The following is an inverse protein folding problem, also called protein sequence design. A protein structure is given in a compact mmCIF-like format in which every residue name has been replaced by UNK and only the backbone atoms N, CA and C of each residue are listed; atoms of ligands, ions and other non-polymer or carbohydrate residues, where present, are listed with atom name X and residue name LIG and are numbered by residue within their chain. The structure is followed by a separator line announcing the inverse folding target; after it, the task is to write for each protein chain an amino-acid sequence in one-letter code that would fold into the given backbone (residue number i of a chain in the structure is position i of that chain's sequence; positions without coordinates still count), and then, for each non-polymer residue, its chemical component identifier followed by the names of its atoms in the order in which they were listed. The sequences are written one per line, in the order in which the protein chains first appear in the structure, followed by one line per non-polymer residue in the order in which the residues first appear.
data_IF_098048765208
#
_entry.id   IF_098048765208
#
_cell.length_a   1.000
_cell.length_b   1.000
_cell.length_c   1.000
_cell.angle_alpha   90.00
_cell.angle_beta   90.00
_cell.angle_gamma   90.00
#
_symmetry.space_group_name_H-M   'P 1'
#
loop_
_entity.id
_entity.type
_entity.pdbx_description
1 polymer ?
#
# COMPACT_ATOMS: atom_id res chain seq x y z
N UNK A 1 8.39 16.28 11.04
CA UNK A 1 8.08 16.25 10.09
C UNK A 1 8.50 17.18 8.87
N UNK A 2 9.49 16.97 8.01
CA UNK A 2 9.77 18.07 6.93
C UNK A 2 8.70 18.35 6.45
N UNK A 3 7.70 17.78 5.78
CA UNK A 3 6.79 17.76 5.45
C UNK A 3 5.03 17.45 5.88
N UNK A 4 4.01 18.03 6.18
CA UNK A 4 3.41 17.59 6.79
C UNK A 4 2.03 16.40 6.01
N UNK A 5 2.58 15.27 6.68
CA UNK A 5 2.41 13.80 6.02
C UNK A 5 0.74 13.84 5.36
N UNK A 6 -0.29 14.77 5.56
CA UNK A 6 -1.30 15.25 4.93
C UNK A 6 -1.01 16.08 4.01
N UNK A 7 -0.55 17.10 3.52
CA UNK A 7 -0.21 17.73 2.19
C UNK A 7 0.03 16.40 0.69
N UNK A 8 0.79 15.67 1.52
CA UNK A 8 1.02 14.35 0.40
C UNK A 8 0.24 13.96 0.11
N UNK A 9 -0.84 13.11 1.75
CA UNK A 9 -2.10 12.39 1.64
C UNK A 9 -2.66 13.39 0.54
N UNK A 10 -2.93 14.05 0.67
CA UNK A 10 -4.16 15.16 -0.35
C UNK A 10 -3.53 14.91 -1.80
N UNK A 11 -2.08 15.32 -2.30
CA UNK A 11 -1.54 14.66 -3.43
C UNK A 11 -1.68 13.11 -4.28
N UNK A 12 -1.53 12.64 -3.04
CA UNK A 12 -1.69 11.09 -3.31
C UNK A 12 -3.15 10.05 -2.78
N UNK A 13 -3.74 11.18 -2.87
CA UNK A 13 -5.16 10.52 -1.52
C UNK A 13 -5.73 9.29 -2.43
N UNK A 14 -5.16 8.94 -3.96
CA UNK A 14 -6.34 7.64 -4.29
C UNK A 14 -5.64 6.42 -3.90
N UNK A 15 -4.62 6.69 -3.50
CA UNK A 15 -3.37 5.70 -2.55
C UNK A 15 -4.35 5.32 -1.26
N UNK A 16 -4.33 6.48 -0.39
CA UNK A 16 -4.88 6.08 0.86
C UNK A 16 -6.21 5.55 0.80
N UNK A 17 -7.23 5.63 0.02
CA UNK A 17 -8.14 5.56 -0.50
C UNK A 17 -8.18 3.61 -0.85
N UNK A 18 -7.04 3.71 -1.53
CA UNK A 18 -6.81 1.77 -1.87
C UNK A 18 -6.42 1.41 -0.40
N UNK A 19 -5.22 1.81 0.13
CA UNK A 19 -4.63 0.87 1.22
C UNK A 19 -6.05 0.95 2.39
N UNK A 20 -7.08 1.67 2.25
CA UNK A 20 -8.37 1.22 3.23
C UNK A 20 -9.18 0.78 2.66
N UNK A 21 -9.42 0.83 1.48
CA UNK A 21 -10.19 -0.62 0.66
C UNK A 21 -9.31 -2.01 0.37
N UNK A 22 -8.24 -1.97 1.12
CA UNK A 22 -7.36 -3.45 1.02
C UNK A 22 -7.47 -3.97 2.02
N UNK A 23 -7.76 -3.17 3.42
CA UNK A 23 -8.12 -3.34 4.24
C UNK A 23 -9.02 -3.79 4.31
N UNK A 24 -10.50 -3.79 4.47
CA UNK A 24 -11.68 -3.57 4.43
C UNK A 24 -12.02 -4.87 3.17
N UNK A 25 -11.33 -5.10 2.47
CA UNK A 25 -11.49 -6.59 1.37
C UNK A 25 -10.92 -7.25 2.43
N UNK A 26 -9.51 -6.89 2.98
CA UNK A 26 -8.98 -8.25 4.24
C UNK A 26 -10.01 -8.54 5.23
N UNK A 27 -10.38 -7.62 5.77
CA UNK A 27 -11.40 -7.95 6.81
C UNK A 27 -13.09 -8.74 6.60
N UNK A 28 -13.47 -8.90 5.47
CA UNK A 28 -14.21 -9.12 4.97
C UNK A 28 -13.93 -10.63 4.84
N UNK A 29 -12.81 -11.07 4.30
CA UNK A 29 -12.30 -12.12 3.69
C UNK A 29 -12.09 -12.79 4.66
N UNK A 30 -11.51 -12.33 5.85
CA UNK A 30 -11.61 -13.16 7.52
C UNK A 30 -12.88 -12.98 8.02
N UNK A 31 -14.31 -12.47 7.36
CA UNK A 31 -15.64 -12.43 7.93
C UNK A 31 -15.50 -11.68 9.27
N UNK A 32 -14.59 -10.46 9.23
CA UNK A 32 -14.90 -9.40 10.54
C UNK A 32 -15.23 -8.56 10.06
N UNK A 33 -16.21 -8.18 11.41
CA UNK A 33 -17.65 -6.86 11.11
C UNK A 33 -16.53 -5.66 10.64
N UNK A 34 -17.27 -4.93 10.25
CA UNK A 34 -16.59 -3.44 9.48
C UNK A 34 -17.81 -2.71 10.74
N UNK A 35 -17.03 -1.75 11.19
CA UNK A 35 -18.01 -0.51 11.79
C UNK A 35 -17.98 0.32 11.63
N UNK A 36 -17.00 0.84 10.88
CA UNK A 36 -16.86 1.94 9.90
C UNK A 36 -15.41 2.32 9.14
N UNK A 37 -15.87 2.89 8.16
CA UNK A 37 -14.67 3.03 6.71
C UNK A 37 -14.92 4.57 6.62
N UNK A 38 -13.60 4.83 6.90
CA UNK A 38 -12.77 6.48 6.48
C UNK A 38 -12.18 6.44 5.04
N UNK A 39 -11.92 6.05 3.82
CA UNK A 39 -11.31 6.14 2.59
C UNK A 39 -10.18 6.90 2.70
N UNK A 40 -10.72 8.55 2.89
CA UNK A 40 -9.65 9.40 3.04
C UNK A 40 -10.67 10.82 3.49
N UNK A 41 -9.90 11.18 4.40
CA UNK A 41 -10.08 12.86 5.28
C UNK A 41 -8.74 13.35 5.37
N UNK A 42 -9.11 14.56 5.47
CA UNK A 42 -7.80 15.62 5.45
C UNK A 42 -7.70 15.61 7.48
N UNK A 43 -7.17 14.54 8.06
CA UNK A 43 -7.07 14.70 9.26
C UNK A 43 -5.94 13.77 9.27
N UNK A 44 -5.36 13.17 10.68
CA UNK A 44 -4.82 12.67 11.14
C UNK A 44 -5.40 11.40 11.99
N UNK A 45 -5.55 10.04 11.65
CA UNK A 45 -4.95 9.67 10.19
C UNK A 45 -5.92 9.90 8.83
N UNK A 46 -5.13 9.79 7.96
CA UNK A 46 -5.81 10.27 6.67
C UNK A 46 -6.66 9.17 5.90
N UNK A 47 -7.31 8.16 6.23
CA UNK A 47 -8.01 7.46 6.45
C UNK A 47 -8.17 6.34 7.36
N UNK A 48 -9.11 5.58 7.83
CA UNK A 48 -9.26 4.44 8.47
C UNK A 48 -9.95 3.28 8.64
N UNK A 49 -10.15 2.33 8.86
CA UNK A 49 -10.96 1.04 8.84
C UNK A 49 -11.15 0.25 10.18
N UNK A 50 -12.18 0.79 10.63
CA UNK A 50 -12.74 0.48 12.29
C UNK A 50 -13.78 -0.89 12.37
N UNK A 51 -12.81 -1.95 12.88
CA UNK A 51 -13.70 -3.06 12.64
C UNK A 51 -13.23 -3.93 14.13
N UNK A 52 -14.35 -5.03 14.17
CA UNK A 52 -13.89 -5.81 15.37
C UNK A 52 -12.57 -6.81 15.60
N UNK A 53 -12.77 -6.57 16.81
CA UNK A 53 -10.95 -7.38 17.04
C UNK A 53 -11.41 -8.30 17.28
N UNK A 54 -10.10 -9.48 17.03
CA UNK A 54 -10.16 -10.38 16.42
C UNK A 54 -8.98 -11.63 17.53
N UNK A 55 -9.12 -12.02 18.12
CA UNK A 55 -8.25 -13.24 19.04
C UNK A 55 -6.98 -13.99 17.67
N UNK A 56 -7.99 -14.33 16.80
CA UNK A 56 -6.96 -15.05 15.44
C UNK A 56 -5.92 -14.13 15.33
N UNK A 57 -4.81 -14.85 15.43
CA UNK A 57 -3.37 -14.49 15.02
C UNK A 57 -2.97 -14.24 13.45
N UNK A 58 -3.87 -15.06 12.42
CA UNK A 58 -3.73 -15.42 11.16
C UNK A 58 -4.68 -14.20 10.45
N UNK A 59 -5.98 -14.13 11.14
CA UNK A 59 -6.71 -12.67 10.68
C UNK A 59 -5.73 -11.42 11.06
N UNK A 60 -5.70 -11.27 12.01
CA UNK A 60 -5.10 -10.16 12.22
C UNK A 60 -3.85 -9.79 11.32
N UNK A 61 -2.62 -10.73 11.35
CA UNK A 61 -1.74 -10.84 10.46
C UNK A 61 -2.31 -10.35 8.76
N UNK A 62 -3.46 -10.96 8.57
CA UNK A 62 -3.52 -10.85 6.88
C UNK A 62 -4.43 -9.54 7.11
N UNK A 63 -4.73 -9.06 8.14
CA UNK A 63 -5.67 -7.72 7.94
C UNK A 63 -4.75 -6.13 7.69
N UNK A 64 -3.63 -6.90 8.87
CA UNK A 64 -2.31 -5.83 8.98
C UNK A 64 -1.46 -5.77 7.47
N UNK A 65 -1.15 -7.23 6.89
CA UNK A 65 -0.06 -7.09 5.84
C UNK A 65 -1.10 -6.96 4.54
N UNK A 66 -2.57 -7.00 4.16
CA UNK A 66 -3.05 -7.32 3.20
C UNK A 66 -2.78 -6.37 2.15
N UNK A 67 -2.99 -5.04 3.00
CA UNK A 67 -3.05 -3.68 1.95
C UNK A 67 -1.31 -3.30 1.37
N UNK A 68 -0.38 -3.97 2.22
CA UNK A 68 0.87 -4.13 1.18
C UNK A 68 0.97 -4.58 0.42
N UNK A 69 0.39 -6.03 -0.20
CA UNK A 69 0.55 -6.58 -0.91
C UNK A 69 -0.61 -6.21 -2.34
N UNK A 70 -2.25 -5.52 -1.73
CA UNK A 70 -2.99 -5.16 -2.45
C UNK A 70 -2.13 -4.08 -3.43
N UNK A 71 -1.68 -2.99 -2.70
CA UNK A 71 -1.24 -1.89 -3.06
C UNK A 71 -0.16 -2.16 -4.25
N UNK A 72 0.48 -3.16 -3.69
CA UNK A 72 2.28 -3.43 -4.28
C UNK A 72 1.67 -4.01 -5.82
N UNK A 73 0.72 -4.99 -5.86
CA UNK A 73 0.54 -5.54 -6.94
C UNK A 73 -0.37 -4.21 -7.89
N UNK A 74 -1.24 -4.03 -7.49
CA UNK A 74 -2.73 -2.86 -8.47
C UNK A 74 -1.67 -1.96 -8.92
N UNK A 75 -0.69 -1.00 -7.73
CA UNK A 75 0.23 -0.36 -8.29
C UNK A 75 1.04 -0.91 -9.59
N UNK A 76 1.65 -2.13 -9.13
CA UNK A 76 2.57 -2.15 -10.46
C UNK A 76 1.55 -2.62 -11.82
N UNK A 77 0.70 -3.17 -11.73
CA UNK A 77 -0.43 -3.02 -13.16
C UNK A 77 -0.65 -1.84 -13.46
N UNK A 78 -0.97 -0.69 -12.57
CA UNK A 78 -1.31 0.13 -13.52
C UNK A 78 -0.43 0.97 -13.79
N UNK A 79 0.78 0.95 -13.22
CA UNK A 79 1.72 1.67 -13.66
C UNK A 79 2.64 0.98 -14.89
N UNK A 80 2.42 -0.50 -15.08
CA UNK A 80 2.98 -1.09 -16.67
C UNK A 80 2.57 -0.38 -17.57
N UNK A 81 1.39 -0.22 -18.21
CA UNK A 81 1.08 0.10 -19.04
C UNK A 81 1.33 2.04 -19.74
N UNK A 82 1.74 2.11 -18.50
CA UNK A 82 1.99 3.96 -18.52
C UNK A 82 3.86 4.25 -18.61
N UNK A 83 4.04 2.96 -18.15
CA UNK A 83 5.80 3.00 -17.85
C UNK A 83 6.67 3.43 -19.14
N UNK A 84 5.86 2.88 -20.49
CA UNK A 84 6.83 3.05 -21.63
C UNK A 84 6.68 4.27 -22.29
N UNK A 85 5.21 4.62 -22.29
CA UNK A 85 5.00 6.05 -22.65
C UNK A 85 5.42 7.67 -21.97
N UNK A 86 5.31 7.43 -20.33
CA UNK A 86 6.30 8.07 -19.67
C UNK A 86 7.51 8.26 -19.82
N UNK A 87 8.25 6.97 -20.16
CA UNK A 87 9.84 7.17 -20.13
C UNK A 87 10.09 6.69 -21.41
N UNK A 88 9.00 7.48 -22.62
CA UNK A 88 9.64 7.62 -23.60
C UNK A 88 10.24 6.78 -24.90
N UNK A 89 10.12 5.22 -24.07
CA UNK A 89 10.41 3.73 -25.12
C UNK A 89 9.38 3.85 -26.19
N UNK A 90 7.96 4.40 -25.94
CA UNK A 90 6.99 4.41 -27.22
C UNK A 90 6.77 5.93 -27.10
N UNK A 91 6.70 6.14 -28.41
CA UNK A 91 6.36 7.64 -29.24
C UNK A 91 5.29 7.41 -29.80
N UNK A 92 3.88 7.80 -28.98
CA UNK A 92 2.99 7.62 -29.84
C UNK A 92 2.81 9.04 -30.94
N UNK A 93 2.87 8.78 -31.91
CA UNK A 93 2.85 10.22 -33.14
C UNK A 93 0.84 10.32 -33.37
N UNK A 94 0.74 11.12 -34.06
CA UNK A 94 -0.35 11.65 -34.49
C UNK A 94 -1.24 12.48 -33.63
N UNK A 95 -2.25 12.68 -34.19
CA UNK A 95 -3.30 13.86 -33.43
C UNK A 95 -3.96 13.16 -31.74
N UNK A 96 -3.74 12.22 -31.88
CA UNK A 96 -3.78 10.97 -30.40
C UNK A 96 -2.59 11.04 -29.26
N UNK A 97 -1.88 11.67 -29.98
CA UNK A 97 -0.36 11.53 -29.19
C UNK A 97 -0.51 12.18 -27.88
N UNK A 98 -1.02 13.47 -27.84
CA UNK A 98 -0.93 14.03 -26.63
C UNK A 98 -1.89 13.58 -25.71
N UNK A 99 -2.92 13.23 -26.28
CA UNK A 99 -3.96 12.19 -25.28
C UNK A 99 -3.59 11.15 -24.39
N UNK A 100 -2.95 10.37 -25.29
CA UNK A 100 -2.32 9.32 -24.58
C UNK A 100 -1.21 9.57 -23.62
N UNK A 101 -0.54 10.81 -23.87
CA UNK A 101 0.61 10.93 -23.19
C UNK A 101 0.16 11.70 -22.05
N UNK A 102 -0.84 12.26 -21.86
CA UNK A 102 -1.37 12.83 -20.43
C UNK A 102 -2.36 11.74 -19.79
N UNK A 103 -3.08 10.84 -20.06
CA UNK A 103 -3.40 9.72 -19.97
C UNK A 103 -2.52 8.37 -18.88
N UNK A 104 -1.11 8.46 -19.93
CA UNK A 104 -0.09 7.77 -19.16
C UNK A 104 0.44 8.07 -17.87
N UNK A 105 0.45 9.89 -18.01
CA UNK A 105 1.43 10.84 -16.95
C UNK A 105 -0.15 10.36 -15.61
N UNK A 106 -1.21 10.50 -15.49
CA UNK A 106 -2.46 10.17 -15.12
C UNK A 106 -2.27 8.97 -13.85
N UNK A 107 -2.21 7.90 -15.08
CA UNK A 107 -1.93 6.71 -14.75
C UNK A 107 -0.39 5.89 -13.64
N UNK A 108 0.17 7.07 -14.23
CA UNK A 108 1.65 6.79 -14.04
C UNK A 108 1.48 7.28 -12.29
N UNK A 109 0.66 8.89 -12.42
CA UNK A 109 0.67 9.57 -10.91
C UNK A 109 -0.23 8.26 -9.81
N UNK A 110 -1.55 7.64 -10.78
CA UNK A 110 -2.44 7.03 -9.99
C UNK A 110 -1.77 5.81 -9.37
N UNK A 111 -0.93 5.33 -10.02
CA UNK A 111 -0.23 3.73 -9.59
C UNK A 111 1.06 4.06 -8.66
N UNK A 112 1.78 5.41 -8.51
CA UNK A 112 2.60 5.75 -7.89
C UNK A 112 2.31 6.09 -6.28
N UNK A 113 0.98 6.81 -6.53
CA UNK A 113 0.50 7.15 -5.28
C UNK A 113 -0.29 5.69 -4.20
N UNK A 114 -0.47 4.68 -5.04
CA UNK A 114 -1.36 3.54 -4.66
C UNK A 114 0.01 2.89 -3.92
N UNK A 115 1.27 2.70 -4.74
CA UNK A 115 2.21 2.02 -4.01
C UNK A 115 3.52 2.86 -2.57
N UNK A 116 3.03 4.49 -2.89
CA UNK A 116 3.59 4.93 -1.77
C UNK A 116 2.65 4.97 -0.65
N UNK A 117 1.42 4.35 -1.25
CA UNK A 117 0.60 4.18 0.10
C UNK A 117 0.23 1.96 0.56
N UNK A 118 1.62 1.42 0.09
CA UNK A 118 1.67 -0.02 0.41
C UNK A 118 1.80 -0.12 1.76
N UNK A 119 3.45 0.39 2.86
CA UNK A 119 3.42 0.56 3.96
C UNK A 119 2.17 0.06 4.75
N UNK A 120 2.17 -0.61 5.35
CA UNK A 120 1.35 -1.22 7.00
C UNK A 120 1.69 0.21 7.98
N UNK A 121 0.69 0.51 8.75
CA UNK A 121 0.72 1.79 9.84
C UNK A 121 1.50 1.27 11.25
N UNK A 122 1.62 2.18 11.55
CA UNK A 122 2.17 2.01 12.83
C UNK A 122 1.37 1.68 14.29
N UNK A 123 -0.08 1.67 13.69
CA UNK A 123 -1.43 1.27 14.48
C UNK A 123 -1.77 -0.17 13.79
N UNK A 124 -1.57 -0.82 12.89
CA UNK A 124 -1.42 -2.10 12.17
C UNK A 124 -0.17 -2.49 12.85
N UNK A 125 0.97 -2.17 13.37
CA UNK A 125 2.22 -3.47 13.78
C UNK A 125 1.73 -3.16 15.34
N UNK A 126 0.79 -2.11 16.29
CA UNK A 126 0.18 -2.24 17.35
C UNK A 126 -0.74 -3.31 17.63
N UNK A 127 -1.72 -2.79 16.92
CA UNK A 127 -2.98 -3.75 17.23
C UNK A 127 -1.89 -5.42 16.76
N UNK A 128 -1.04 -5.85 15.84
CA UNK A 128 -0.70 -7.10 16.12
C UNK A 128 0.19 -7.61 17.15
N UNK A 129 1.01 -6.71 18.18
CA UNK A 129 1.71 -6.70 19.23
C UNK A 129 0.60 -6.92 20.31
N UNK A 130 -0.31 -6.32 20.24
CA UNK A 130 -1.27 -6.64 21.45
C UNK A 130 -1.80 -7.60 21.21
N UNK A 131 -2.34 -7.91 20.18
CA UNK A 131 -3.33 -8.92 20.18
C UNK A 131 -2.63 -10.58 19.84
N UNK A 132 -1.47 -10.75 19.59
CA UNK A 132 -0.45 -11.86 19.14
C UNK A 132 0.58 -11.91 19.81
N UNK A 133 1.37 -11.38 20.11
CA UNK A 133 2.70 -10.95 21.20
C UNK A 133 2.70 -10.81 22.39
N UNK A 134 1.63 -10.32 22.66
CA UNK A 134 1.31 -9.98 24.61
C UNK A 134 -0.04 -10.84 24.79
N UNK A 135 -0.52 -11.38 24.03
CA UNK A 135 -1.73 -12.37 23.76
C UNK A 135 -0.81 -14.20 24.46
N UNK A 136 -1.46 -14.12 25.59
CA UNK A 136 -0.96 -15.50 26.50
C UNK A 136 -1.53 -16.78 25.65
N UNK A 137 -2.63 -16.74 25.04
CA UNK A 137 -3.52 -17.51 24.78
C UNK A 137 -3.21 -18.19 23.10
N UNK A 138 -2.21 -17.20 22.64
CA UNK A 138 -1.73 -17.59 20.93
C UNK A 138 -0.58 -18.41 21.16
N UNK A 139 -0.16 -19.52 20.87
CA UNK A 139 0.60 -20.45 20.37
C UNK A 139 1.88 -19.91 19.64
N UNK A 140 2.86 -19.95 20.78
CA UNK A 140 4.47 -19.40 20.17
C UNK A 140 4.62 -19.79 18.70
N UNK A 141 4.23 -20.75 17.82
CA UNK A 141 4.64 -20.80 16.47
C UNK A 141 4.18 -19.47 15.82
N UNK A 142 2.49 -18.93 16.13
CA UNK A 142 1.90 -17.81 15.21
C UNK A 142 2.83 -16.67 16.16
N UNK A 143 3.69 -16.29 16.98
CA UNK A 143 3.73 -15.20 17.71
C UNK A 143 5.74 -15.14 16.80
N UNK A 144 6.01 -16.64 16.59
CA UNK A 144 7.27 -16.72 16.16
C UNK A 144 7.33 -16.33 14.56
N UNK A 145 6.24 -16.67 14.14
CA UNK A 145 5.83 -16.29 12.74
C UNK A 145 5.85 -14.47 12.76
N UNK A 146 4.79 -14.05 13.15
CA UNK A 146 4.06 -12.62 13.16
C UNK A 146 5.50 -11.92 13.54
N UNK A 147 6.11 -12.09 14.41
CA UNK A 147 7.55 -10.96 15.21
C UNK A 147 7.85 -10.54 13.82
N UNK A 148 8.49 -11.11 13.34
CA UNK A 148 9.46 -10.36 11.97
C UNK A 148 8.72 -9.80 11.45
N UNK A 149 7.15 -9.73 11.12
CA UNK A 149 6.59 -9.28 10.02
C UNK A 149 6.25 -7.71 10.88
N UNK A 150 5.50 -7.61 12.35
CA UNK A 150 6.13 -6.50 12.96
C UNK A 150 7.56 -5.60 13.27
N UNK A 151 7.98 -6.08 13.44
CA UNK A 151 9.52 -5.99 13.40
C UNK A 151 9.34 -5.27 11.91
N UNK A 152 9.45 -5.34 10.43
CA UNK A 152 9.65 -5.12 9.00
C UNK A 152 8.49 -3.54 9.10
N UNK A 153 7.08 -3.89 9.48
CA UNK A 153 6.19 -2.66 9.71
C UNK A 153 6.34 -1.30 10.26
N UNK A 154 7.42 -1.88 11.48
CA UNK A 154 7.78 -0.62 12.12
C UNK A 154 8.88 -0.36 11.57
N UNK A 155 9.84 -0.93 10.78
CA UNK A 155 10.73 -0.32 10.26
C UNK A 155 10.27 0.38 8.57
N UNK A 156 9.47 -0.39 8.24
CA UNK A 156 8.81 0.22 7.05
C UNK A 156 8.12 1.88 7.31
N UNK A 157 7.57 1.65 8.57
CA UNK A 157 6.77 3.19 9.40
C UNK A 157 8.07 3.94 9.58
N UNK A 158 8.97 3.58 10.31
CA UNK A 158 10.54 4.33 10.33
C UNK A 158 10.68 4.80 9.45
N UNK A 159 10.79 4.18 7.97
CA UNK A 159 11.47 4.54 7.11
C UNK A 159 10.24 5.37 5.95
N UNK A 160 9.00 5.49 6.43
CA UNK A 160 8.34 6.49 6.15
C UNK A 160 8.81 7.69 6.47
N UNK A 161 9.00 7.88 7.61
CA UNK A 161 9.60 9.27 8.04
C UNK A 161 10.71 10.30 7.14
N UNK A 162 11.64 9.17 6.15
CA UNK A 162 12.90 9.54 5.34
C UNK A 162 12.41 9.43 4.29
N UNK A 163 11.06 9.27 3.60
CA UNK A 163 10.36 8.97 2.22
C UNK A 163 10.75 8.11 1.35
N UNK A 164 11.03 7.21 2.31
CA UNK A 164 10.92 5.59 2.11
C UNK A 164 9.91 4.73 0.97
N UNK A 165 8.35 5.48 1.59
CA UNK A 165 7.54 5.27 0.53
C UNK A 165 7.50 5.69 -0.77
N UNK A 166 8.11 7.00 -0.74
CA UNK A 166 8.18 7.75 -2.35
C UNK A 166 9.27 6.48 -2.77
N UNK A 167 10.29 6.30 -2.50
CA UNK A 167 11.34 5.56 -2.92
C UNK A 167 11.01 4.30 -3.34
N UNK A 168 10.22 4.00 -2.46
CA UNK A 168 9.27 2.13 -2.94
C UNK A 168 8.62 2.28 -3.85
N UNK A 169 7.61 3.74 -4.39
CA UNK A 169 6.41 3.76 -5.12
C UNK A 169 7.02 3.79 -6.67
N UNK A 170 8.22 4.66 -6.19
CA UNK A 170 9.16 4.54 -7.78
C UNK A 170 9.68 3.69 -7.88
N UNK A 171 10.56 2.90 -6.93
CA UNK A 171 11.00 1.99 -7.09
C UNK A 171 10.37 0.85 -7.90
N UNK A 172 9.63 0.10 -7.23
CA UNK A 172 8.12 -0.53 -7.78
C UNK A 172 7.78 -0.54 -9.17
N UNK A 173 7.16 0.79 -9.31
CA UNK A 173 7.03 0.89 -10.32
C UNK A 173 7.61 0.76 -11.64
N UNK A 174 8.88 0.81 -11.60
CA UNK A 174 10.22 -0.24 -12.48
C UNK A 174 10.31 -1.38 -12.47
N UNK A 175 10.04 -1.58 -11.71
CA UNK A 175 10.33 -3.46 -11.31
C UNK A 175 10.03 -4.37 -12.06
N UNK A 176 8.88 -4.08 -12.27
CA UNK A 176 7.42 -5.01 -13.45
C UNK A 176 7.97 -5.16 -14.75
N UNK A 177 8.32 -3.57 -15.05
CA UNK A 177 8.59 -3.58 -16.53
C UNK A 177 9.78 -3.84 -16.78
N UNK A 178 11.18 -3.73 -16.29
CA UNK A 178 12.36 -4.33 -16.30
C UNK A 178 12.60 -5.80 -16.48
N UNK A 179 11.72 -6.45 -15.63
CA UNK A 179 11.64 -7.93 -15.48
C UNK A 179 11.05 -8.64 -16.97
N UNK A 180 9.52 -7.35 -17.42
CA UNK A 180 9.56 -8.25 -18.12
C UNK A 180 10.81 -7.50 -19.77
N UNK A 181 10.81 -6.37 -19.42
CA UNK A 181 12.10 -6.53 -20.80
C UNK A 181 13.19 -7.80 -20.55
N UNK A 182 13.49 -7.60 -19.45
CA UNK A 182 14.28 -8.75 -19.16
C UNK A 182 14.05 -10.53 -19.41
N UNK A 183 12.77 -10.89 -19.17
CA UNK A 183 12.13 -12.17 -19.44
C UNK A 183 11.83 -12.02 -21.11
N UNK A 184 11.65 -11.08 -21.64
CA UNK A 184 10.93 -11.41 -23.35
C UNK A 184 11.73 -11.11 -24.15
N UNK A 185 13.30 -10.54 -24.24
CA UNK A 185 13.77 -10.11 -24.79
C UNK A 185 15.34 -10.63 -24.39
#
# INVERSE_FOLDING_TARGET
MIIPGILISIVTFPGVAVHELAHQICCRICRIPVYEVKYFQVSNPCGYVLHEATSNPWKNLLTSLGPFFFNTILGMLITLPAYANVFGYNYVGGTLGPYVTVSSWLLYWLGVSILMHAFPSTGDAQALVASVLKNKEVGVFAKIVTAPFIGLIYLGAIGSMVWLDLLYGVGMSVVLPKLLGALLF
#
